data_IF_244047732309
#
_entry.id   IF_244047732309
#
_cell.length_a   1.000
_cell.length_b   1.000
_cell.length_c   1.000
_cell.angle_alpha   90.00
_cell.angle_beta   90.00
_cell.angle_gamma   90.00
#
_symmetry.space_group_name_H-M   'P 1'
#
loop_
_entity.id
_entity.type
_entity.pdbx_description
1 polymer ?
#
# COMPACT_ATOMS: atom_id res chain seq x y z
N UNK A 1 17.46 -12.35 -11.06
CA UNK A 1 16.03 -12.56 -11.30
C UNK A 1 15.20 -11.36 -10.62
N UNK A 2 14.71 -10.62 -11.34
CA UNK A 2 13.68 -9.24 -11.09
C UNK A 2 12.88 -8.95 -11.58
N UNK A 3 11.24 -9.41 -11.09
CA UNK A 3 10.01 -9.37 -11.86
C UNK A 3 9.39 -7.92 -10.92
N UNK A 4 8.72 -6.94 -11.61
CA UNK A 4 8.26 -6.09 -10.63
C UNK A 4 7.13 -6.24 -11.83
N UNK A 5 6.26 -6.51 -10.34
CA UNK A 5 4.81 -6.29 -11.27
C UNK A 5 3.85 -5.14 -10.47
N UNK A 6 3.76 -3.86 -11.36
CA UNK A 6 3.04 -2.69 -11.36
C UNK A 6 1.41 -2.84 -11.68
N UNK A 7 0.34 -3.09 -10.82
CA UNK A 7 -1.17 -2.78 -11.48
C UNK A 7 -1.57 -1.93 -10.96
N UNK A 8 -2.14 -0.89 -11.73
CA UNK A 8 -2.85 0.34 -11.27
C UNK A 8 -4.64 -0.25 -11.64
N UNK A 9 -4.35 -0.48 -10.17
CA UNK A 9 -6.52 -1.02 -10.24
C UNK A 9 -7.42 -0.11 -10.26
N UNK A 10 -7.75 -0.29 -11.15
CA UNK A 10 -9.13 1.05 -11.23
C UNK A 10 -10.12 0.16 -10.14
N UNK A 11 -11.04 0.21 -9.72
CA UNK A 11 -12.00 0.05 -8.99
C UNK A 11 -13.58 0.53 -9.76
N UNK A 12 -13.87 -0.46 -10.36
CA UNK A 12 -15.85 -0.41 -10.73
C UNK A 12 -16.28 -1.60 -10.26
N UNK A 13 -16.93 -1.07 -9.64
CA UNK A 13 -18.42 -2.04 -8.96
C UNK A 13 -18.41 -3.28 -7.89
N UNK A 14 -18.92 -3.66 -7.15
CA UNK A 14 -19.31 -3.60 -5.92
C UNK A 14 -20.01 -5.45 -5.57
N UNK A 15 -19.18 -6.16 -4.56
CA UNK A 15 -19.11 -7.59 -3.51
C UNK A 15 -18.49 -8.20 -3.64
N UNK A 16 -18.81 -8.80 -5.27
CA UNK A 16 -18.13 -10.77 -5.77
C UNK A 16 -16.69 -10.45 -5.99
N UNK A 17 -16.47 -9.47 -6.33
CA UNK A 17 -14.60 -9.70 -6.97
C UNK A 17 -13.86 -9.33 -5.63
N UNK A 18 -14.67 -8.77 -4.80
CA UNK A 18 -13.84 -7.99 -3.30
C UNK A 18 -13.15 -8.79 -2.78
N UNK A 19 -14.20 -10.25 -2.72
CA UNK A 19 -13.66 -11.20 -1.91
C UNK A 19 -12.64 -12.20 -2.19
N UNK A 20 -12.25 -12.15 -4.10
CA UNK A 20 -11.69 -12.88 -4.55
C UNK A 20 -10.48 -12.14 -4.45
N UNK A 21 -10.54 -10.46 -4.71
CA UNK A 21 -9.47 -9.71 -4.36
C UNK A 21 -8.87 -9.75 -3.85
N UNK A 22 -9.31 -9.84 -2.80
CA UNK A 22 -9.04 -9.51 -0.54
C UNK A 22 -8.47 -11.16 -0.62
N UNK A 23 -8.83 -12.46 -0.82
CA UNK A 23 -8.03 -13.25 -0.78
C UNK A 23 -7.06 -13.53 -1.57
N UNK A 24 -7.13 -12.74 -3.13
CA UNK A 24 -5.71 -13.11 -4.07
C UNK A 24 -5.02 -12.00 -3.14
N UNK A 25 -4.49 -10.76 -2.59
CA UNK A 25 -4.00 -9.96 -2.04
C UNK A 25 -3.22 -10.59 -0.55
N UNK A 26 -4.89 -10.96 0.19
CA UNK A 26 -3.97 -12.09 1.50
C UNK A 26 -2.50 -13.09 1.37
N UNK A 27 -2.83 -13.75 -0.32
CA UNK A 27 -1.68 -14.85 -0.08
C UNK A 27 -0.69 -14.38 -1.28
N UNK A 28 -0.55 -13.09 -1.62
CA UNK A 28 0.75 -12.34 -2.13
C UNK A 28 2.01 -12.17 -1.30
N UNK A 29 3.07 -12.87 -1.32
CA UNK A 29 4.22 -12.62 -0.79
C UNK A 29 4.61 -10.90 -1.02
N UNK A 30 4.29 -10.16 -1.01
CA UNK A 30 4.33 -8.97 -1.45
C UNK A 30 3.20 -7.80 -0.35
N UNK A 31 3.77 -6.95 0.44
CA UNK A 31 3.09 -6.45 1.40
C UNK A 31 2.09 -5.28 0.39
N UNK A 32 1.04 -5.37 0.65
CA UNK A 32 -0.23 -4.61 -0.30
C UNK A 32 -1.23 -3.79 0.86
N UNK A 33 -1.21 -2.73 0.76
CA UNK A 33 -1.86 -1.64 1.28
C UNK A 33 -2.61 -1.00 0.56
N UNK A 34 -4.34 -0.35 1.16
CA UNK A 34 -5.22 0.09 0.39
C UNK A 34 -5.71 1.22 1.27
N UNK A 35 -5.65 2.93 1.19
CA UNK A 35 -5.92 3.33 1.85
C UNK A 35 -6.88 4.63 0.91
N UNK A 36 -7.70 5.15 1.82
CA UNK A 36 -8.52 6.08 1.00
C UNK A 36 -7.71 7.47 0.82
N UNK A 37 -7.94 8.61 -0.28
CA UNK A 37 -7.56 10.03 0.05
C UNK A 37 -6.91 11.08 1.59
N UNK A 38 -7.55 10.36 2.11
CA UNK A 38 -7.40 10.71 3.78
C UNK A 38 -6.33 10.23 4.19
N UNK A 39 -5.22 8.92 3.80
CA UNK A 39 -4.53 8.52 4.28
C UNK A 39 -4.90 7.50 4.86
N UNK A 40 -6.27 7.31 5.43
CA UNK A 40 -6.98 6.05 6.18
C UNK A 40 -6.95 4.89 5.52
N UNK A 41 -6.10 4.28 6.55
CA UNK A 41 -6.42 2.40 5.86
C UNK A 41 -7.28 2.01 5.61
N UNK A 42 -7.45 1.15 4.92
CA UNK A 42 -9.15 0.43 4.25
C UNK A 42 -8.43 -0.91 4.41
N UNK A 43 -7.53 -1.47 3.98
CA UNK A 43 -7.06 -2.84 4.11
C UNK A 43 -5.35 -2.71 4.00
N UNK A 44 -5.16 -4.14 4.88
CA UNK A 44 -3.38 -4.21 4.48
C UNK A 44 -3.53 -5.72 4.76
N UNK A 45 -2.81 -6.52 3.83
CA UNK A 45 -2.04 -7.78 3.93
C UNK A 45 -1.34 -8.13 5.22
N UNK A 46 -1.01 -9.37 5.52
CA UNK A 46 -0.58 -10.04 6.53
C UNK A 46 1.24 -9.60 5.51
N UNK A 47 1.76 -9.93 4.74
CA UNK A 47 3.41 -9.39 3.95
C UNK A 47 3.27 -7.99 4.50
N UNK A 48 2.58 -7.00 4.44
CA UNK A 48 2.80 -5.75 4.90
C UNK A 48 2.47 -5.29 6.47
N UNK A 49 2.24 -6.20 7.21
CA UNK A 49 1.97 -5.75 8.62
C UNK A 49 3.62 -6.86 9.01
N UNK A 50 4.23 -7.69 8.02
CA UNK A 50 5.06 -8.23 8.65
C UNK A 50 6.32 -7.55 8.25
N UNK A 51 6.17 -6.64 7.27
CA UNK A 51 7.41 -6.19 6.65
C UNK A 51 7.45 -4.74 7.85
N UNK A 52 6.37 -3.96 8.17
CA UNK A 52 5.97 -3.39 9.28
C UNK A 52 7.05 -3.64 10.93
N UNK A 53 6.94 -5.23 10.77
CA UNK A 53 7.29 -5.87 12.09
C UNK A 53 6.24 -5.99 12.73
N UNK A 54 4.58 -5.20 12.68
CA UNK A 54 3.53 -5.39 13.40
C UNK A 54 3.19 -6.44 14.40
N UNK A 55 2.79 -5.96 15.54
CA UNK A 55 2.09 -7.29 16.16
C UNK A 55 0.81 -7.26 15.24
N UNK A 56 0.20 -8.70 15.36
CA UNK A 56 -1.20 -9.18 14.96
C UNK A 56 -1.88 -7.79 15.61
N UNK A 57 -2.42 -7.54 16.45
CA UNK A 57 -3.34 -6.73 17.03
C UNK A 57 -2.91 -5.48 17.13
N UNK A 58 -1.74 -5.05 16.26
CA UNK A 58 -1.42 -3.60 15.65
C UNK A 58 -2.71 -2.94 15.02
N UNK A 59 -2.91 -1.89 15.26
CA UNK A 59 -3.11 -0.87 13.60
C UNK A 59 -2.34 -0.81 12.91
N UNK A 60 -2.50 -0.60 11.76
CA UNK A 60 -1.75 -0.18 10.52
C UNK A 60 -1.28 1.27 10.42
N UNK A 61 -0.25 1.83 10.83
CA UNK A 61 -0.18 3.18 10.50
C UNK A 61 -0.77 3.93 9.05
N UNK A 62 -0.73 4.79 8.53
CA UNK A 62 -1.11 5.63 7.76
C UNK A 62 0.46 5.16 6.96
N UNK A 63 0.87 4.81 5.33
CA UNK A 63 2.23 5.17 4.94
C UNK A 63 2.91 6.51 5.23
N UNK A 64 2.75 7.52 5.12
CA UNK A 64 3.67 8.65 5.77
C UNK A 64 4.11 8.48 6.82
N UNK A 65 2.97 7.92 7.76
CA UNK A 65 3.91 7.66 9.23
C UNK A 65 4.99 6.35 9.25
N UNK A 66 4.28 5.28 8.33
CA UNK A 66 5.11 3.82 7.98
C UNK A 66 6.80 4.11 7.83
N UNK A 67 6.89 5.07 6.59
CA UNK A 67 7.75 5.08 6.30
C UNK A 67 8.59 6.68 6.48
N UNK A 68 8.05 7.51 7.47
CA UNK A 68 8.94 8.87 8.24
C UNK A 68 10.08 8.34 8.05
N UNK A 69 10.42 7.61 8.55
CA UNK A 69 12.10 7.49 8.54
C UNK A 69 12.60 7.49 7.16
N UNK A 70 11.90 7.30 6.29
CA UNK A 70 12.83 6.97 5.06
C UNK A 70 12.21 8.56 4.32
N UNK A 71 13.23 9.38 3.86
CA UNK A 71 12.69 10.98 3.48
C UNK A 71 12.58 10.62 1.85
N UNK A 72 12.94 9.45 1.08
CA UNK A 72 12.93 9.20 -0.09
C UNK A 72 11.16 8.71 0.08
N UNK A 73 11.15 7.68 0.47
CA UNK A 73 9.56 7.40 0.58
C UNK A 73 8.65 8.12 0.72
N UNK A 74 8.70 8.96 1.91
CA UNK A 74 8.40 9.86 2.53
C UNK A 74 7.78 11.09 1.03
N UNK A 75 8.39 11.12 0.46
CA UNK A 75 8.26 12.58 -0.23
C UNK A 75 7.32 11.73 -1.71
N UNK A 76 8.30 10.62 -1.95
CA UNK A 76 7.18 9.46 -2.89
C UNK A 76 5.56 9.34 -2.20
N UNK A 77 5.51 8.96 -1.35
CA UNK A 77 4.26 8.98 -0.23
C UNK A 77 3.35 10.21 -0.44
N UNK A 78 3.95 11.14 -0.10
CA UNK A 78 3.42 12.60 -0.20
C UNK A 78 3.00 13.01 -1.82
N UNK A 79 3.69 12.72 -2.84
CA UNK A 79 2.91 13.18 -4.28
C UNK A 79 1.87 11.65 -4.54
N UNK A 80 1.82 10.63 -4.27
CA UNK A 80 1.16 9.84 -4.43
C UNK A 80 -0.76 10.19 -3.74
N UNK A 81 -0.70 10.55 -2.29
CA UNK A 81 -1.58 11.30 -1.40
C UNK A 81 -2.01 12.18 -2.09
N UNK A 82 -1.02 13.40 -2.64
CA UNK A 82 -1.49 14.97 -3.08
C UNK A 82 -1.91 14.51 -4.52
N UNK A 83 -1.95 13.44 -5.51
CA UNK A 83 -2.73 13.16 -6.77
C UNK A 83 -4.08 12.17 -6.55
N UNK A 84 -3.83 11.44 -5.27
CA UNK A 84 -5.06 11.46 -5.14
C UNK A 84 -6.30 12.03 -4.60
N UNK A 85 -5.87 12.91 -3.62
CA UNK A 85 -6.89 14.00 -3.09
C UNK A 85 -7.14 14.84 -4.85
N UNK A 86 -6.10 15.03 -5.55
CA UNK A 86 -6.75 16.02 -6.58
C UNK A 86 -7.89 15.00 -8.02
N UNK A 87 -7.96 13.97 -7.44
CA UNK A 87 -8.71 12.85 -8.29
C UNK A 87 -7.83 12.53 -9.41
N UNK A 88 -6.50 12.20 -9.34
CA UNK A 88 -5.36 12.10 -10.20
C UNK A 88 -5.14 10.68 -10.09
N UNK A 89 -4.57 9.77 -11.00
CA UNK A 89 -3.92 8.82 -10.71
C UNK A 89 -2.63 9.08 -11.33
N UNK A 90 -1.64 8.61 -10.00
CA UNK A 90 -0.64 8.42 -9.83
C UNK A 90 0.02 7.22 -9.41
N UNK A 91 1.17 6.40 -10.87
CA UNK A 91 1.90 5.55 -10.09
C UNK A 91 2.77 5.45 -9.86
N UNK A 92 4.02 5.12 -9.09
CA UNK A 92 5.62 5.40 -8.76
C UNK A 92 5.83 4.32 -8.38
N UNK A 93 7.14 3.79 -8.67
CA UNK A 93 7.63 2.41 -8.19
C UNK A 93 8.66 2.92 -8.05
N UNK A 94 9.71 2.73 -7.04
CA UNK A 94 10.98 2.71 -5.48
C UNK A 94 11.43 1.99 -5.00
N UNK A 95 12.58 1.44 -5.62
CA UNK A 95 13.22 0.74 -4.95
C UNK A 95 13.81 1.30 -3.51
N UNK A 96 13.68 0.53 -2.26
CA UNK A 96 13.87 0.94 -1.12
C UNK A 96 14.58 -0.62 -1.15
N UNK A 97 16.08 0.30 -0.59
CA UNK A 97 16.91 -0.93 0.64
C UNK A 97 16.25 -0.40 2.23
N UNK A 98 15.14 -1.78 2.52
CA UNK A 98 14.46 -1.76 3.74
C UNK A 98 15.80 -2.15 4.70
N UNK A 99 16.73 -1.15 4.93
CA UNK A 99 17.50 -1.37 6.52
C UNK A 99 16.17 -1.14 7.37
N UNK A 100 15.20 -2.24 8.08
CA UNK A 100 14.66 -2.22 9.29
C UNK A 100 15.71 -2.27 10.45
#
# INVERSE_FOLDING_TARGET
MFAGAVGILHFGQRHARNDITKAFVDNLPQGALIADATGRVLYANEAYRDLLGLDPEASVPAPDRAFAGNPHLAEAIFRLARASQQGRSLKEEFLSLIHI
#
